data_IF_556636995908
#
_entry.id   IF_556636995908
#
_cell.length_a   1.000
_cell.length_b   1.000
_cell.length_c   1.000
_cell.angle_alpha   90.00
_cell.angle_beta   90.00
_cell.angle_gamma   90.00
#
_symmetry.space_group_name_H-M   'P 1'
#
loop_
_entity.id
_entity.type
_entity.pdbx_description
1 polymer ?
#
# COMPACT_ATOMS: atom_id res chain seq x y z
N UNK A 1 -8.33 -16.30 -3.09
CA UNK A 1 -7.81 -15.20 -3.00
C UNK A 1 -6.60 -15.54 -3.12
N UNK A 2 -5.45 -14.88 -3.55
CA UNK A 2 -4.23 -15.08 -4.39
C UNK A 2 -3.38 -15.03 -2.80
N UNK A 3 -2.39 -16.07 -2.29
CA UNK A 3 -1.31 -15.68 -0.92
C UNK A 3 -0.72 -14.87 -0.90
N UNK A 4 -0.98 -13.68 -0.09
CA UNK A 4 -0.42 -12.85 0.17
C UNK A 4 0.65 -12.90 1.23
N UNK A 5 2.04 -12.52 1.18
CA UNK A 5 2.80 -12.74 1.66
C UNK A 5 2.88 -11.62 2.65
N UNK A 6 3.62 -11.62 4.03
CA UNK A 6 4.11 -9.79 4.46
C UNK A 6 4.98 -9.44 3.44
N UNK A 7 4.82 -7.99 3.39
CA UNK A 7 5.59 -7.09 2.40
C UNK A 7 6.05 -6.21 3.30
N UNK A 8 7.01 -5.67 3.21
CA UNK A 8 7.77 -4.58 4.06
C UNK A 8 7.46 -3.35 3.01
N UNK A 9 6.80 -2.34 4.33
CA UNK A 9 6.95 -0.79 3.67
C UNK A 9 7.30 -0.10 2.32
N UNK A 10 8.31 -0.66 2.16
CA UNK A 10 9.32 -0.06 1.30
C UNK A 10 8.77 -0.41 0.07
N UNK A 11 8.54 -1.73 -0.44
CA UNK A 11 7.76 -2.02 -1.21
C UNK A 11 6.66 -1.74 -1.63
N UNK A 12 5.93 -1.59 -0.69
CA UNK A 12 4.46 -1.36 -0.89
C UNK A 12 4.28 0.38 -1.12
N UNK A 13 5.16 0.72 -0.88
CA UNK A 13 5.39 2.36 -1.28
C UNK A 13 5.82 2.38 -2.72
N UNK A 14 6.60 1.57 -3.18
CA UNK A 14 7.17 1.54 -4.37
C UNK A 14 5.90 0.87 -5.76
N UNK A 15 4.96 0.05 -5.06
CA UNK A 15 3.96 -0.20 -6.12
C UNK A 15 2.94 0.41 -6.06
N UNK A 16 2.53 1.53 -5.33
CA UNK A 16 1.84 2.44 -4.88
C UNK A 16 2.05 3.58 -5.80
N UNK A 17 3.28 4.19 -5.19
CA UNK A 17 4.13 4.92 -6.79
C UNK A 17 4.22 4.98 -8.17
N UNK A 18 4.51 3.80 -8.39
CA UNK A 18 4.47 3.17 -9.79
C UNK A 18 3.37 3.33 -10.53
N UNK A 19 2.00 2.98 -9.70
CA UNK A 19 0.70 2.83 -9.94
C UNK A 19 -0.01 4.03 -10.10
N UNK A 20 0.69 5.69 -9.85
CA UNK A 20 0.39 7.09 -10.13
C UNK A 20 -0.28 7.38 -8.94
N UNK A 21 -0.18 6.69 -7.69
CA UNK A 21 0.17 6.94 -6.08
C UNK A 21 0.67 8.74 -5.72
N UNK A 22 0.42 9.62 -5.20
CA UNK A 22 1.18 10.44 -4.37
C UNK A 22 0.92 10.75 -3.01
N UNK A 23 2.30 10.69 -2.53
CA UNK A 23 2.11 10.71 -1.01
C UNK A 23 1.35 12.01 -0.83
N UNK A 24 0.25 12.22 0.23
CA UNK A 24 -0.45 13.32 0.71
C UNK A 24 0.03 13.78 1.86
N UNK A 25 0.33 12.93 3.03
CA UNK A 25 0.63 12.94 4.33
C UNK A 25 1.52 12.61 5.05
N UNK A 26 2.64 12.49 4.95
CA UNK A 26 3.52 11.72 6.43
C UNK A 26 3.68 12.04 7.69
N UNK A 27 2.87 11.12 8.50
CA UNK A 27 3.31 11.60 10.03
C UNK A 27 3.85 10.43 10.35
N UNK A 28 5.27 10.24 10.76
CA UNK A 28 6.40 9.77 11.07
C UNK A 28 5.94 8.12 11.18
N UNK A 29 5.31 7.16 11.92
CA UNK A 29 5.13 5.62 11.48
C UNK A 29 3.63 5.63 10.51
N UNK A 30 3.49 6.44 9.88
CA UNK A 30 2.18 5.78 8.77
C UNK A 30 2.51 6.88 7.46
N UNK A 31 2.28 6.77 6.02
CA UNK A 31 2.16 7.75 5.16
C UNK A 31 0.94 7.21 4.29
N UNK A 32 0.15 8.64 4.09
CA UNK A 32 -0.92 8.52 3.40
C UNK A 32 -1.08 8.80 1.96
N UNK A 33 -1.30 7.88 1.33
CA UNK A 33 -1.00 8.09 -0.53
C UNK A 33 -2.20 8.22 -1.33
N UNK A 34 -2.60 8.67 -1.87
CA UNK A 34 -4.14 9.35 -2.88
C UNK A 34 -3.42 8.83 -4.52
N UNK A 35 -4.80 8.35 -5.22
CA UNK A 35 -4.50 8.86 -6.47
C UNK A 35 -5.30 9.53 -7.16
N UNK A 36 -4.69 10.33 -8.03
CA UNK A 36 -5.76 11.72 -7.92
C UNK A 36 -6.83 11.40 -9.61
N UNK A 37 -6.02 10.36 -10.10
CA UNK A 37 -7.53 9.77 -11.36
C UNK A 37 -8.46 9.11 -10.85
N UNK A 38 -8.46 8.25 -9.73
CA UNK A 38 -9.45 7.49 -9.47
C UNK A 38 -9.77 7.95 -7.66
N UNK A 39 -9.75 9.11 -7.17
CA UNK A 39 -9.58 9.03 -6.22
C UNK A 39 -9.35 8.15 -4.83
N UNK A 40 -8.64 7.01 -5.08
CA UNK A 40 -8.36 6.12 -4.33
C UNK A 40 -7.18 6.63 -3.11
N UNK A 41 -7.50 6.13 -2.07
CA UNK A 41 -6.68 6.39 -0.66
C UNK A 41 -6.34 5.28 -0.03
N UNK A 42 -5.45 5.49 0.66
CA UNK A 42 -4.49 4.10 1.44
C UNK A 42 -3.86 5.02 2.34
N UNK A 43 -3.40 3.99 3.52
CA UNK A 43 -2.30 4.23 4.32
C UNK A 43 -1.57 2.93 4.95
N UNK A 44 -0.27 3.76 4.41
CA UNK A 44 0.68 2.03 4.85
C UNK A 44 1.54 2.29 5.88
N UNK A 45 1.38 1.37 6.95
CA UNK A 45 2.22 1.55 8.57
C UNK A 45 3.94 1.55 7.64
N UNK A 46 4.88 2.53 8.34
CA UNK A 46 6.01 2.82 8.21
C UNK A 46 6.97 2.04 9.40
N UNK A 47 6.25 1.66 10.71
CA UNK A 47 7.07 1.43 11.86
C UNK A 47 7.57 0.28 12.02
N UNK A 48 6.83 -0.73 11.11
CA UNK A 48 6.43 -2.31 10.98
C UNK A 48 8.00 -2.75 10.25
N UNK A 49 9.01 -3.54 10.38
CA UNK A 49 9.38 -4.38 9.25
C UNK A 49 8.88 -4.46 7.71
N UNK A 50 7.49 -5.58 8.44
CA UNK A 50 6.82 -6.50 7.21
C UNK A 50 5.28 -5.74 7.78
N UNK A 51 4.48 -5.91 6.80
CA UNK A 51 3.32 -5.51 6.47
C UNK A 51 2.34 -6.87 6.78
N UNK A 52 1.50 -7.35 7.82
CA UNK A 52 0.79 -8.47 7.47
C UNK A 52 -0.02 -8.38 6.81
N UNK A 53 -0.83 -9.78 6.56
CA UNK A 53 -1.17 -9.65 5.29
C UNK A 53 -2.65 -9.00 5.41
N UNK A 54 -3.12 -9.09 6.67
CA UNK A 54 -4.39 -8.49 7.15
C UNK A 54 -4.54 -6.95 6.40
N UNK A 55 -3.34 -6.57 6.44
CA UNK A 55 -3.02 -4.80 6.58
C UNK A 55 -2.77 -5.21 4.95
N UNK A 56 -2.03 -5.88 4.22
CA UNK A 56 -2.10 -5.53 2.73
C UNK A 56 -3.20 -6.06 2.55
N UNK A 57 -4.40 -6.71 2.77
CA UNK A 57 -5.21 -6.89 2.30
C UNK A 57 -6.28 -5.68 2.61
N UNK A 58 -6.29 -4.89 3.04
CA UNK A 58 -6.91 -3.33 3.59
C UNK A 58 -6.59 -2.05 2.45
N UNK A 59 -4.79 -2.21 2.27
CA UNK A 59 -3.85 -1.46 0.93
C UNK A 59 -4.54 -2.25 0.25
N UNK A 60 -4.94 -2.93 -0.33
CA UNK A 60 -5.06 -3.59 -1.67
C UNK A 60 -6.45 -2.84 -1.88
N UNK A 61 -7.34 -3.35 -1.29
CA UNK A 61 -9.13 -2.77 -1.50
C UNK A 61 -9.39 -1.16 -1.32
N UNK A 62 -8.78 -1.05 -0.42
CA UNK A 62 -8.55 0.77 -0.66
C UNK A 62 -7.64 1.77 -2.12
N UNK A 63 -6.68 0.62 -2.12
CA UNK A 63 -5.87 1.56 -3.66
C UNK A 63 -6.86 0.69 -4.48
N UNK A 64 -7.36 -0.30 -4.32
CA UNK A 64 -8.25 -0.60 -5.50
C UNK A 64 -7.05 -1.16 -7.20
N UNK A 65 -5.99 -1.33 -6.33
CA UNK A 65 -5.00 -2.37 -7.36
C UNK A 65 -4.98 -3.87 -7.04
N UNK A 66 -4.91 -4.57 -8.34
CA UNK A 66 -4.65 -6.09 -8.47
C UNK A 66 -3.97 -7.03 -7.52
N UNK A 67 -4.09 -7.75 -6.76
CA UNK A 67 -3.49 -8.18 -5.73
C UNK A 67 -2.31 -8.78 -6.16
N UNK A 68 -2.04 -9.30 -7.27
CA UNK A 68 -1.09 -9.92 -8.14
C UNK A 68 -0.14 -8.90 -8.19
N UNK A 69 -0.04 -7.22 -8.05
CA UNK A 69 1.19 -6.57 -8.21
C UNK A 69 1.96 -6.47 -6.36
N UNK A 70 1.43 -7.51 -5.58
CA UNK A 70 2.01 -7.34 -4.01
C UNK A 70 2.03 -8.73 -3.93
N UNK A 71 2.50 -10.05 -4.95
CA UNK A 71 3.16 -11.00 -4.57
C UNK A 71 4.82 -10.79 -4.83
N UNK A 72 5.54 -11.27 -4.20
CA UNK A 72 6.55 -11.53 -4.20
C UNK A 72 7.08 -12.93 -4.61
#
# INVERSE_FOLDING_TARGET
MPRLVPLPPRIVEKILLTNGFIVNVSKSSHRQYHHPKTGAHTTVPFHAKDIPKGTLSSIIRQSGLSPLLFRK
#
